data_IF_791282011300
#
_entry.id   IF_791282011300
#
_cell.length_a   1.000
_cell.length_b   1.000
_cell.length_c   1.000
_cell.angle_alpha   90.00
_cell.angle_beta   90.00
_cell.angle_gamma   90.00
#
_symmetry.space_group_name_H-M   'P 1'
#
loop_
_entity.id
_entity.type
_entity.pdbx_description
1 polymer ?
#
# COMPACT_ATOMS: atom_id res chain seq x y z
N UNK A 1 28.26 3.11 8.46
CA UNK A 1 27.08 2.24 8.85
C UNK A 1 26.45 2.75 9.93
N UNK A 2 24.93 3.51 10.46
CA UNK A 2 24.38 3.87 11.28
C UNK A 2 23.30 2.75 11.71
N UNK A 3 23.89 2.10 12.63
CA UNK A 3 23.12 0.82 12.88
C UNK A 3 21.77 1.27 13.40
N UNK A 4 21.33 2.60 14.03
CA UNK A 4 20.26 2.99 14.39
C UNK A 4 19.42 3.33 13.28
N UNK A 5 19.84 3.88 12.36
CA UNK A 5 18.98 4.31 11.23
C UNK A 5 17.87 2.87 10.54
N UNK A 6 16.89 3.29 10.99
CA UNK A 6 16.04 2.33 9.84
C UNK A 6 15.34 2.68 8.99
N UNK A 7 15.90 2.08 7.73
CA UNK A 7 15.05 2.75 6.08
C UNK A 7 13.80 1.84 6.02
N UNK A 8 13.03 2.56 5.65
CA UNK A 8 11.79 2.20 5.10
C UNK A 8 11.68 2.24 3.26
N UNK A 9 11.54 1.60 2.40
CA UNK A 9 11.43 1.63 1.14
C UNK A 9 9.74 1.66 0.89
N UNK A 10 9.26 2.75 0.23
CA UNK A 10 8.20 2.25 -0.45
C UNK A 10 7.97 2.31 -2.00
N UNK A 11 7.62 1.76 -2.42
CA UNK A 11 7.49 1.33 -3.72
C UNK A 11 6.04 1.22 -4.46
N UNK A 12 5.86 2.26 -5.28
CA UNK A 12 4.73 2.32 -5.96
C UNK A 12 4.63 1.63 -7.04
N UNK A 13 3.92 0.41 -7.35
CA UNK A 13 3.94 -0.67 -8.71
C UNK A 13 2.18 -0.02 -9.71
N UNK A 14 2.96 -0.21 -11.30
CA UNK A 14 2.86 0.63 -12.60
C UNK A 14 2.65 -0.36 -13.00
N UNK A 15 2.22 -0.52 -14.46
CA UNK A 15 2.07 -1.32 -15.75
C UNK A 15 3.86 -1.36 -16.37
N UNK A 16 4.70 -0.58 -15.59
CA UNK A 16 6.01 -0.49 -15.98
C UNK A 16 6.84 -1.60 -15.18
N UNK A 17 6.39 -1.16 -13.64
CA UNK A 17 7.34 -1.59 -12.35
C UNK A 17 6.86 -2.96 -12.13
N UNK A 18 5.65 -3.36 -12.53
CA UNK A 18 4.29 -4.40 -12.21
C UNK A 18 5.76 -6.33 -11.64
N UNK A 19 6.31 -6.22 -12.49
CA UNK A 19 7.48 -7.28 -12.80
C UNK A 19 8.42 -7.51 -12.11
N UNK A 20 8.81 -5.97 -11.48
CA UNK A 20 10.06 -6.09 -10.59
C UNK A 20 9.66 -6.57 -9.31
N UNK A 21 8.69 -7.20 -8.43
CA UNK A 21 8.91 -7.41 -6.87
C UNK A 21 9.44 -7.88 -6.15
N UNK A 22 9.67 -9.13 -7.03
CA UNK A 22 10.71 -10.17 -6.69
C UNK A 22 12.14 -9.98 -6.25
N UNK A 23 12.26 -9.10 -7.33
CA UNK A 23 13.59 -8.21 -7.48
C UNK A 23 13.55 -7.01 -6.24
N UNK A 24 13.46 -6.51 -6.37
CA UNK A 24 12.85 -5.34 -5.35
C UNK A 24 13.55 -6.17 -3.87
N UNK A 25 12.23 -7.20 -3.67
CA UNK A 25 12.16 -7.44 -2.39
C UNK A 25 14.04 -8.31 -2.30
N UNK A 26 14.33 -9.09 -2.87
CA UNK A 26 15.99 -9.58 -2.81
C UNK A 26 17.09 -8.31 -2.50
N UNK A 27 16.95 -7.57 -3.93
CA UNK A 27 18.04 -6.46 -3.73
C UNK A 27 18.22 -5.42 -2.31
N UNK A 28 16.86 -5.39 -1.77
CA UNK A 28 16.48 -3.81 -1.07
C UNK A 28 16.31 -4.47 0.76
N UNK A 29 15.65 -5.87 0.33
CA UNK A 29 15.40 -6.29 1.55
C UNK A 29 16.14 -6.42 2.57
N UNK A 30 17.37 -6.70 2.37
CA UNK A 30 18.60 -6.65 3.67
C UNK A 30 19.00 -5.16 3.63
N UNK A 31 18.54 -4.14 3.28
CA UNK A 31 18.95 -2.69 3.34
C UNK A 31 17.85 -2.24 4.30
N UNK A 32 16.58 -2.46 4.26
CA UNK A 32 15.35 -1.79 4.33
C UNK A 32 14.93 -2.69 5.79
N UNK A 33 15.53 -2.12 6.93
CA UNK A 33 15.47 -2.71 8.07
C UNK A 33 14.07 -2.11 8.41
N UNK A 34 13.83 -0.72 8.10
CA UNK A 34 11.81 -0.48 8.36
C UNK A 34 11.19 -1.41 7.70
N UNK A 35 11.65 -2.31 6.57
CA UNK A 35 10.59 -3.03 5.97
C UNK A 35 10.76 -2.24 4.50
N UNK A 36 9.94 -3.29 3.48
CA UNK A 36 9.10 -2.34 2.22
C UNK A 36 7.73 -2.42 2.22
N UNK A 37 6.93 -1.23 1.59
CA UNK A 37 5.48 -1.42 1.47
C UNK A 37 5.18 -1.52 0.31
N UNK A 38 4.50 -1.65 -0.09
CA UNK A 38 3.91 -1.57 -1.56
C UNK A 38 2.60 -0.34 -1.66
N UNK A 39 2.50 0.65 -2.74
CA UNK A 39 1.37 1.15 -3.14
C UNK A 39 1.17 0.54 -4.76
N UNK A 40 -0.12 1.11 -5.03
CA UNK A 40 0.00 1.18 -6.57
C UNK A 40 -0.54 2.51 -6.96
N UNK A 41 -0.25 2.40 -8.13
CA UNK A 41 -0.55 4.17 -9.10
C UNK A 41 -1.94 4.03 -8.52
N UNK A 42 -2.45 5.06 -8.10
CA UNK A 42 -3.76 5.83 -8.21
C UNK A 42 -3.57 6.86 -9.64
N UNK A 43 -5.06 6.96 -10.11
CA UNK A 43 -4.51 7.50 -11.49
C UNK A 43 -4.95 9.01 -10.65
N UNK A 44 -5.12 10.02 -11.29
CA UNK A 44 -5.46 11.47 -11.21
C UNK A 44 -6.21 12.11 -12.54
N UNK A 45 -6.94 12.60 -12.44
CA UNK A 45 -7.69 13.06 -13.49
C UNK A 45 -6.80 14.27 -14.24
N UNK A 46 -7.01 13.53 -15.73
CA UNK A 46 -6.08 14.69 -16.49
C UNK A 46 -4.29 14.28 -16.87
N UNK A 47 -4.56 13.16 -15.92
CA UNK A 47 -3.13 12.64 -16.14
C UNK A 47 -3.12 11.55 -16.88
N UNK A 48 -2.05 10.75 -16.79
CA UNK A 48 -1.58 9.83 -17.50
C UNK A 48 -2.06 8.41 -17.46
N UNK A 49 -2.82 7.65 -17.74
CA UNK A 49 -3.51 6.58 -16.69
C UNK A 49 -2.63 5.22 -17.19
N UNK A 50 -1.78 5.63 -18.41
CA UNK A 50 -1.20 4.04 -18.66
C UNK A 50 -0.02 3.66 -17.54
N UNK A 51 -0.13 3.87 -16.84
CA UNK A 51 0.64 3.38 -15.54
C UNK A 51 -0.28 3.03 -14.87
N UNK A 52 -1.44 2.72 -14.65
CA UNK A 52 -2.67 2.09 -14.06
C UNK A 52 -2.30 0.60 -14.19
N UNK A 53 -2.96 -0.33 -13.34
CA UNK A 53 -2.94 -1.70 -13.23
C UNK A 53 -4.22 -1.79 -12.73
N UNK A 54 -4.96 -3.20 -13.92
CA UNK A 54 -6.23 -3.54 -14.05
C UNK A 54 -6.40 -4.49 -12.95
N UNK A 55 -7.41 -4.51 -12.49
CA UNK A 55 -8.02 -4.70 -11.24
C UNK A 55 -7.30 -6.33 -10.86
N UNK A 56 -7.43 -7.21 -11.86
CA UNK A 56 -7.11 -8.52 -11.93
C UNK A 56 -5.31 -8.83 -11.83
N UNK A 57 -4.94 -8.14 -12.92
CA UNK A 57 -3.22 -7.66 -12.68
C UNK A 57 -3.19 -7.37 -11.07
N UNK A 58 -3.92 -6.38 -10.96
CA UNK A 58 -3.47 -5.67 -9.19
C UNK A 58 -3.80 -7.36 -8.24
N UNK A 59 -4.91 -7.57 -8.24
CA UNK A 59 -4.99 -9.11 -7.65
C UNK A 59 -4.13 -9.80 -7.69
N UNK A 60 -3.83 -10.31 -8.83
CA UNK A 60 -2.42 -11.42 -8.91
C UNK A 60 -0.96 -10.89 -8.89
N UNK A 61 -0.66 -9.16 -8.72
CA UNK A 61 0.31 -8.94 -7.78
C UNK A 61 0.09 -8.82 -5.78
N UNK A 62 -1.05 -8.76 -5.61
CA UNK A 62 -1.11 -9.01 -4.23
C UNK A 62 -1.09 -10.59 -3.34
N UNK A 63 -1.47 -11.18 -4.76
CA UNK A 63 -1.34 -12.75 -4.44
C UNK A 63 0.17 -13.07 -4.30
N UNK A 64 0.84 -12.78 -5.12
CA UNK A 64 2.30 -12.84 -5.30
C UNK A 64 3.29 -11.84 -4.26
N UNK A 65 2.72 -10.88 -3.62
CA UNK A 65 3.27 -10.18 -2.30
C UNK A 65 2.83 -10.79 -1.07
N UNK A 66 1.52 -11.69 -0.91
CA UNK A 66 1.21 -12.08 0.11
C UNK A 66 2.50 -14.15 -0.09
N UNK A 67 2.44 -14.37 -1.33
CA UNK A 67 3.48 -15.14 -1.02
C UNK A 67 4.56 -14.96 -0.63
N UNK A 68 5.52 -13.78 -1.15
CA UNK A 68 6.95 -13.13 -1.46
C UNK A 68 7.02 -13.18 0.40
N UNK A 69 5.69 -12.64 0.56
CA UNK A 69 5.88 -12.12 2.23
C UNK A 69 6.44 -13.19 3.31
N UNK A 70 5.51 -14.61 2.78
CA UNK A 70 6.10 -15.73 3.76
C UNK A 70 7.24 -16.44 3.38
N UNK A 71 8.31 -16.41 2.06
CA UNK A 71 9.40 -16.51 1.75
C UNK A 71 10.46 -15.54 2.03
N UNK A 72 10.09 -14.27 2.21
CA UNK A 72 11.19 -13.14 2.78
C UNK A 72 10.31 -12.54 3.94
N UNK A 73 10.51 -13.62 5.42
CA UNK A 73 10.20 -13.22 6.45
C UNK A 73 10.54 -11.53 6.79
N UNK A 74 9.56 -10.70 7.64
CA UNK A 74 10.27 -9.70 7.91
C UNK A 74 11.10 -8.46 7.27
N UNK A 75 10.88 -8.74 5.46
CA UNK A 75 10.85 -7.98 4.88
C UNK A 75 9.79 -6.86 4.53
N UNK A 76 8.45 -7.49 4.15
CA UNK A 76 7.52 -6.39 3.48
C UNK A 76 6.47 -6.13 4.81
N UNK A 77 7.00 -4.88 5.19
CA UNK A 77 6.39 -4.34 6.52
C UNK A 77 4.72 -3.59 5.81
N UNK A 78 3.77 -4.97 5.85
CA UNK A 78 2.31 -4.51 5.45
C UNK A 78 1.61 -5.50 6.00
N UNK A 79 0.76 -5.62 6.75
CA UNK A 79 -0.41 -6.79 7.48
C UNK A 79 -1.16 -6.90 6.49
N UNK A 80 -1.28 -8.45 6.54
CA UNK A 80 -2.11 -9.28 5.23
C UNK A 80 -3.44 -9.19 4.73
N UNK A 81 -3.99 -8.55 5.97
CA UNK A 81 -5.41 -7.90 5.92
C UNK A 81 -5.64 -6.99 4.99
N UNK A 82 -4.49 -5.80 5.34
CA UNK A 82 -4.09 -4.65 4.43
C UNK A 82 -4.20 -4.68 2.82
N UNK A 83 -3.14 -5.99 2.74
CA UNK A 83 -3.30 -6.52 1.09
C UNK A 83 -4.73 -6.78 0.78
N UNK A 84 -5.14 -8.15 1.37
CA UNK A 84 -6.40 -8.05 1.12
C UNK A 84 -7.57 -7.27 0.82
N UNK A 85 -7.59 -6.21 1.89
CA UNK A 85 -8.30 -4.93 1.53
C UNK A 85 -8.24 -4.23 0.25
N UNK A 86 -6.78 -4.32 -0.13
CA UNK A 86 -6.35 -3.66 -1.42
C UNK A 86 -7.31 -4.01 -2.18
N UNK A 87 -7.30 -5.55 -2.99
CA UNK A 87 -8.01 -6.25 -3.57
C UNK A 87 -9.38 -6.02 -4.58
N UNK A 88 -9.15 -5.89 -5.60
CA UNK A 88 -10.77 -5.24 -6.62
C UNK A 88 -12.20 -5.83 -5.54
N UNK A 89 -12.28 -6.90 -5.27
CA UNK A 89 -13.28 -7.25 -4.34
C UNK A 89 -13.91 -6.61 -3.10
N UNK A 90 -12.91 -6.13 -2.57
CA UNK A 90 -13.20 -4.82 -1.39
C UNK A 90 -12.43 -3.95 -1.57
N UNK A 91 -11.51 -3.29 -2.33
CA UNK A 91 -11.41 -1.82 -2.55
C UNK A 91 -11.78 -0.76 -2.16
N UNK A 92 -13.22 -0.73 -3.39
CA UNK A 92 -14.41 0.55 -3.36
C UNK A 92 -14.59 0.52 -2.11
N UNK A 93 -15.03 -0.65 -1.31
CA UNK A 93 -15.84 -0.09 0.15
C UNK A 93 -14.78 0.34 0.87
N UNK A 94 -13.61 0.83 1.25
CA UNK A 94 -12.38 0.94 2.12
C UNK A 94 -12.61 2.56 1.52
N UNK A 95 -12.49 2.30 0.06
CA UNK A 95 -12.11 3.84 -0.49
C UNK A 95 -13.68 5.24 -0.49
N UNK A 96 -14.47 4.36 -0.53
CA UNK A 96 -16.02 5.14 -0.14
C UNK A 96 -16.11 5.72 0.94
N UNK A 97 -15.29 4.76 1.90
CA UNK A 97 -15.43 5.26 3.22
C UNK A 97 -14.05 5.78 3.80
N UNK A 98 -12.99 6.48 2.78
CA UNK A 98 -12.09 6.79 3.36
C UNK A 98 -11.72 7.76 4.49
N UNK A 99 -11.18 7.18 5.47
CA UNK A 99 -10.60 8.56 6.54
C UNK A 99 -9.51 9.66 6.51
N UNK A 100 -8.94 9.06 5.53
CA UNK A 100 -7.52 9.70 5.54
C UNK A 100 -7.76 11.63 5.43
N UNK A 101 -8.35 12.22 5.37
CA UNK A 101 -8.77 13.86 5.59
C UNK A 101 -9.28 13.82 7.04
N UNK A 102 -9.90 12.83 7.91
CA UNK A 102 -10.24 12.88 9.07
C UNK A 102 -9.58 13.12 10.42
N UNK A 103 -8.30 12.06 9.37
CA UNK A 103 -7.10 11.64 10.45
C UNK A 103 -5.67 12.37 10.01
N UNK A 104 -5.40 12.85 8.71
CA UNK A 104 -4.17 13.66 8.37
C UNK A 104 -4.70 14.57 7.41
N UNK A 105 -3.70 15.31 7.54
CA UNK A 105 -3.80 16.74 6.54
C UNK A 105 -2.52 16.28 5.33
N UNK A 106 -3.12 16.89 4.43
CA UNK A 106 -2.11 16.92 2.82
C UNK A 106 -1.58 18.21 2.36
N UNK A 107 -0.20 18.58 2.56
CA UNK A 107 -0.03 19.88 2.19
C UNK A 107 1.11 20.23 1.06
N UNK A 108 0.75 21.10 -0.38
CA UNK A 108 1.96 21.17 -1.07
C UNK A 108 3.03 21.88 -0.44
N UNK A 109 3.52 21.86 -1.64
CA UNK A 109 5.19 22.93 -1.17
C UNK A 109 5.00 24.09 -0.84
N UNK A 110 3.59 24.96 -0.84
CA UNK A 110 3.60 26.20 -1.10
C UNK A 110 2.50 26.56 0.72
N UNK A 111 2.60 25.12 1.27
CA UNK A 111 1.31 25.03 2.35
C UNK A 111 0.24 24.65 2.41
N UNK A 112 -0.72 25.14 1.21
CA UNK A 112 -1.76 24.60 0.83
C UNK A 112 -2.46 23.42 0.75
N UNK A 113 -3.76 23.41 1.21
CA UNK A 113 -4.48 22.08 1.49
C UNK A 113 -5.17 21.63 0.23
N UNK A 114 -4.21 20.34 0.15
CA UNK A 114 -4.33 19.49 -0.91
C UNK A 114 -5.74 18.53 -1.47
N UNK A 115 -6.69 19.46 -0.23
CA UNK A 115 -8.02 18.59 -0.09
C UNK A 115 -8.09 16.87 0.12
N UNK A 116 -8.91 16.43 -0.49
CA UNK A 116 -8.81 15.14 -0.18
C UNK A 116 -8.07 13.84 0.45
N UNK A 117 -6.59 13.98 -0.33
CA UNK A 117 -5.18 13.50 0.21
C UNK A 117 -4.62 14.19 -0.34
N UNK A 118 -3.38 13.09 -0.51
CA UNK A 118 -1.93 13.82 -0.87
C UNK A 118 -1.58 13.95 -2.13
N UNK A 119 -2.89 13.06 -2.66
CA UNK A 119 -2.86 13.22 -4.13
C UNK A 119 -3.84 14.34 -4.86
N UNK A 120 -4.48 14.61 -3.63
CA UNK A 120 -5.28 16.31 -4.26
C UNK A 120 -6.68 15.70 -4.76
N UNK A 121 -7.53 16.86 -4.94
CA UNK A 121 -9.22 16.18 -4.89
C UNK A 121 -9.45 15.75 -6.37
N UNK A 122 -8.49 15.56 -7.37
CA UNK A 122 -8.54 14.98 -8.84
C UNK A 122 -8.22 13.28 -8.61
N UNK A 123 -7.76 13.04 -7.10
CA UNK A 123 -7.24 11.47 -7.32
C UNK A 123 -8.82 10.62 -7.49
N UNK A 124 -8.61 9.33 -8.57
CA UNK A 124 -10.00 8.62 -8.49
C UNK A 124 -9.91 7.45 -7.43
N UNK A 125 -10.63 7.99 -6.66
CA UNK A 125 -11.10 6.81 -5.69
C UNK A 125 -11.62 5.85 -5.43
N UNK A 126 -11.99 5.70 -7.06
CA UNK A 126 -12.82 4.08 -7.20
C UNK A 126 -11.32 3.16 -7.92
N UNK A 127 -10.51 4.01 -8.37
CA UNK A 127 -9.13 3.15 -8.68
C UNK A 127 -8.00 3.25 -8.03
N UNK A 128 -8.28 4.06 -6.53
CA UNK A 128 -7.30 4.38 -5.79
C UNK A 128 -5.86 2.84 -5.18
N UNK A 129 -5.05 3.29 -5.59
CA UNK A 129 -3.75 2.26 -4.87
C UNK A 129 -3.30 2.29 -3.84
N UNK A 130 -3.08 4.23 -3.16
CA UNK A 130 -2.34 4.28 -1.89
C UNK A 130 -2.75 3.65 -0.51
N UNK A 131 -1.95 2.99 -0.13
CA UNK A 131 -2.10 1.81 1.29
C UNK A 131 -2.54 2.66 2.42
N UNK A 132 -2.63 3.55 2.69
CA UNK A 132 -2.98 4.32 3.51
C UNK A 132 -4.32 4.00 3.96
N UNK A 133 -5.51 4.18 2.97
CA UNK A 133 -6.98 4.20 3.96
C UNK A 133 -7.23 2.79 3.86
N UNK A 134 -6.54 1.61 3.05
CA UNK A 134 -6.75 0.02 3.85
C UNK A 134 -5.95 0.13 4.46
N UNK A 135 -4.46 0.69 5.35
CA UNK A 135 -4.09 0.39 6.59
C UNK A 135 -4.92 0.75 7.34
N UNK A 136 -5.54 2.49 7.40
CA UNK A 136 -6.37 2.78 8.71
C UNK A 136 -7.87 1.98 8.61
N UNK A 137 -8.11 1.61 7.65
CA UNK A 137 -9.27 0.45 7.54
C UNK A 137 -9.10 -1.14 8.31
N UNK A 138 -7.69 -1.50 8.27
CA UNK A 138 -7.29 -2.69 9.28
C UNK A 138 -7.03 -2.49 10.30
N UNK A 139 -6.59 -1.30 10.41
CA UNK A 139 -6.22 -1.34 11.84
C UNK A 139 -7.45 -0.65 12.72
N UNK A 140 -8.37 0.31 12.12
CA UNK A 140 -9.68 0.42 12.64
C UNK A 140 -10.39 -0.77 13.06
N UNK A 141 -10.58 -1.88 12.52
CA UNK A 141 -11.04 -3.33 12.67
C UNK A 141 -10.71 -4.22 13.58
N UNK A 142 -11.56 -4.42 14.82
CA UNK A 142 -11.03 -5.25 15.68
C UNK A 142 -10.44 -6.72 15.33
N UNK A 143 -11.69 -7.45 14.32
CA UNK A 143 -11.52 -8.39 14.05
C UNK A 143 -10.18 -8.63 12.96
N UNK A 144 -9.87 -8.07 11.91
CA UNK A 144 -8.83 -8.07 11.42
C UNK A 144 -7.74 -7.95 12.15
N UNK A 145 -7.54 -7.12 13.36
CA UNK A 145 -6.44 -6.86 14.10
C UNK A 145 -5.82 -8.19 14.91
N UNK A 146 -7.12 -8.31 15.05
CA UNK A 146 -7.26 -10.21 16.27
C UNK A 146 -6.79 -10.93 15.44
N UNK A 147 -7.21 -10.84 13.87
CA UNK A 147 -6.67 -12.18 12.39
C UNK A 147 -4.92 -12.19 12.65
N UNK A 148 -4.89 -10.70 12.40
CA UNK A 148 -3.15 -10.63 12.69
C UNK A 148 -2.35 -10.98 13.36
N UNK A 149 -2.73 -10.88 14.83
CA UNK A 149 -2.30 -11.02 15.76
C UNK A 149 -1.92 -12.66 16.00
N UNK A 150 -2.82 -13.40 16.24
CA UNK A 150 -3.27 -14.53 15.66
C UNK A 150 -2.47 -15.31 14.70
N UNK A 151 -2.06 -15.01 13.83
CA UNK A 151 -1.25 -15.20 12.82
C UNK A 151 0.23 -14.98 13.09
N UNK A 152 0.56 -14.29 14.06
CA UNK A 152 1.95 -13.69 14.36
C UNK A 152 2.42 -14.44 15.86
N UNK A 153 1.30 -15.41 16.39
CA UNK A 153 1.82 -16.07 16.99
C UNK A 153 2.09 -17.65 16.58
N UNK A 154 0.98 -17.88 15.63
CA UNK A 154 1.20 -19.12 14.72
C UNK A 154 2.49 -19.16 13.63
N UNK A 155 3.31 -18.34 13.58
CA UNK A 155 4.13 -18.35 12.56
C UNK A 155 5.27 -18.37 13.54
#
# INVERSE_FOLDING_TARGET
SHPELSIQISCVLTSITRDCVEDLIREWGPIARGGIIFDFFTPVRGLDEALWLDWPERDRLIDQILRLKKQYPGTINMLDSTLELMKSRNAKKVTDNCQFRLKAFALGPTGEDKGKCMMGNNADCDRCGCVVPFHMATVASRRLMLKETVKRLTS
#
